data_IF_069312514589
#
_entry.id   IF_069312514589
#
_cell.length_a   1.000
_cell.length_b   1.000
_cell.length_c   1.000
_cell.angle_alpha   90.00
_cell.angle_beta   90.00
_cell.angle_gamma   90.00
#
_symmetry.space_group_name_H-M   'P 1'
#
loop_
_entity.id
_entity.type
_entity.pdbx_description
1 polymer ?
#
# COMPACT_ATOMS: atom_id res chain seq x y z
N UNK A 1 2.77 -7.05 -2.86
CA UNK A 1 2.29 -7.38 -1.53
C UNK A 1 2.06 -6.21 -0.84
N UNK A 2 0.26 -6.77 -0.36
CA UNK A 2 -0.39 -5.73 0.46
C UNK A 2 -0.43 -6.51 2.06
N UNK A 3 -0.31 -6.12 3.05
CA UNK A 3 -0.34 -6.55 4.31
C UNK A 3 -1.70 -5.91 5.22
N UNK A 4 -2.64 -6.36 5.68
CA UNK A 4 -3.72 -6.05 6.35
C UNK A 4 -3.69 -6.24 7.89
N UNK A 5 -4.83 -5.67 8.44
CA UNK A 5 -4.63 -5.91 10.11
C UNK A 5 -3.80 -5.90 10.99
N UNK A 6 -2.35 -6.04 10.73
CA UNK A 6 -0.88 -5.58 11.85
C UNK A 6 -1.40 -4.32 12.40
N UNK A 7 -2.12 -3.56 12.00
CA UNK A 7 -1.97 -2.24 12.71
C UNK A 7 -2.97 -2.45 13.89
N UNK A 8 -3.90 -3.26 13.38
CA UNK A 8 -5.08 -3.50 14.61
C UNK A 8 -4.72 -4.59 16.14
N UNK A 9 -3.84 -5.74 14.83
CA UNK A 9 -3.05 -6.64 15.92
C UNK A 9 -2.19 -6.04 17.13
N UNK A 10 -1.43 -5.18 16.52
CA UNK A 10 -0.14 -4.50 17.14
C UNK A 10 0.20 -2.86 16.95
N UNK A 11 -0.90 -2.13 17.34
CA UNK A 11 -0.54 -0.90 17.00
C UNK A 11 0.75 0.22 17.41
N UNK A 12 1.30 0.49 16.56
CA UNK A 12 2.57 1.62 16.93
C UNK A 12 2.69 2.28 18.20
N UNK A 13 3.47 2.23 19.27
CA UNK A 13 3.59 3.04 20.31
C UNK A 13 3.48 1.49 21.33
N UNK A 14 2.93 0.68 21.08
CA UNK A 14 2.23 -0.43 22.00
C UNK A 14 2.49 -1.98 21.76
N UNK A 15 3.24 -2.30 22.91
CA UNK A 15 4.40 -3.22 23.18
C UNK A 15 3.05 -4.72 23.38
N UNK A 16 1.59 -4.50 23.75
CA UNK A 16 0.46 -5.72 23.93
C UNK A 16 -0.07 -5.99 22.75
N UNK A 17 0.32 -7.08 22.31
CA UNK A 17 -0.43 -7.79 20.90
C UNK A 17 -1.88 -8.16 21.57
N UNK A 18 -2.89 -7.85 20.19
CA UNK A 18 -4.16 -8.28 20.57
C UNK A 18 -4.81 -9.08 19.74
N UNK A 19 -4.87 -10.19 19.69
CA UNK A 19 -5.53 -11.52 19.25
C UNK A 19 -6.80 -11.23 17.99
N UNK A 20 -6.11 -11.79 16.79
CA UNK A 20 -6.45 -10.76 15.25
C UNK A 20 -6.11 -11.07 14.30
N UNK A 21 -7.07 -11.02 13.25
CA UNK A 21 -6.83 -11.56 11.31
C UNK A 21 -5.70 -10.64 11.15
N UNK A 22 -4.74 -11.40 10.65
CA UNK A 22 -3.77 -10.52 9.49
C UNK A 22 -3.74 -11.30 8.31
N UNK A 23 -3.76 -10.63 7.15
CA UNK A 23 -4.07 -11.33 5.61
C UNK A 23 -2.81 -10.42 4.73
N UNK A 24 -2.22 -11.68 4.26
CA UNK A 24 -1.16 -11.08 3.20
C UNK A 24 -1.79 -11.41 1.70
N UNK A 25 -1.34 -10.24 1.03
CA UNK A 25 -1.95 -10.81 -0.38
C UNK A 25 -0.77 -10.05 -0.87
N UNK A 26 -0.45 -11.43 -1.75
CA UNK A 26 0.32 -11.28 -3.35
C UNK A 26 -0.34 -10.79 -4.34
N UNK A 27 0.22 -9.46 -5.04
CA UNK A 27 -0.29 -9.69 -6.27
C UNK A 27 0.55 -10.05 -7.40
N UNK A 28 0.03 -9.30 -8.79
CA UNK A 28 0.67 -10.25 -9.86
C UNK A 28 2.13 -9.35 -10.04
N UNK A 29 3.33 -10.58 -10.56
CA UNK A 29 4.74 -9.35 -10.51
C UNK A 29 4.43 -8.58 -11.70
N UNK A 30 5.44 -7.40 -11.04
CA UNK A 30 5.49 -6.18 -11.95
C UNK A 30 6.47 -6.20 -12.31
N UNK A 31 7.16 -6.49 -14.04
CA UNK A 31 8.05 -6.47 -14.33
C UNK A 31 8.73 -4.89 -14.65
N UNK A 32 9.82 -4.56 -14.29
CA UNK A 32 10.52 -3.06 -14.31
C UNK A 32 10.73 -2.89 -15.76
N UNK A 33 10.86 -3.58 -16.56
CA UNK A 33 11.29 -3.56 -18.05
C UNK A 33 10.22 -2.89 -18.90
N UNK A 34 9.02 -3.01 -18.50
CA UNK A 34 7.74 -2.51 -19.54
C UNK A 34 7.63 -1.40 -18.65
N UNK A 35 8.19 -0.46 -17.86
CA UNK A 35 7.90 1.21 -17.71
C UNK A 35 9.49 1.57 -18.27
N UNK A 36 8.62 2.85 -18.88
CA UNK A 36 9.53 3.54 -19.52
C UNK A 36 10.05 5.12 -17.83
N UNK A 37 9.36 5.11 -17.15
CA UNK A 37 10.33 5.70 -16.00
C UNK A 37 10.05 4.92 -14.43
N UNK A 38 11.22 5.50 -13.49
CA UNK A 38 10.78 4.82 -12.35
C UNK A 38 9.20 5.19 -11.90
N UNK A 39 8.98 7.00 -11.87
CA UNK A 39 7.66 7.51 -11.59
C UNK A 39 6.45 6.55 -11.75
N UNK A 40 6.63 6.17 -13.37
CA UNK A 40 5.22 5.14 -13.39
C UNK A 40 5.03 3.70 -12.87
N UNK A 41 6.33 3.42 -12.84
CA UNK A 41 6.91 1.65 -12.39
C UNK A 41 6.00 1.87 -10.83
N UNK A 42 6.59 3.12 -10.06
CA UNK A 42 5.75 3.53 -8.57
C UNK A 42 4.45 3.65 -8.78
N UNK A 43 3.86 3.94 -9.72
CA UNK A 43 2.40 4.68 -9.63
C UNK A 43 1.61 3.13 -9.81
N UNK A 44 2.23 2.33 -10.77
CA UNK A 44 1.78 1.19 -10.52
C UNK A 44 2.33 0.32 -9.22
N UNK A 45 3.18 -0.08 -8.82
CA UNK A 45 3.05 -0.69 -7.66
C UNK A 45 2.16 -0.14 -6.22
N UNK A 46 1.72 1.64 -6.37
CA UNK A 46 1.07 1.83 -5.73
C UNK A 46 -0.52 1.64 -5.96
N UNK A 47 -0.78 1.22 -6.97
CA UNK A 47 -1.77 0.65 -7.43
C UNK A 47 -2.50 -0.75 -7.30
N UNK A 48 -1.51 -1.17 -7.11
CA UNK A 48 -1.60 -2.55 -7.31
C UNK A 48 -1.53 -2.91 -5.72
N UNK A 49 -0.74 -2.40 -4.48
CA UNK A 49 -1.02 -2.23 -3.00
C UNK A 49 -2.15 -1.65 -2.78
N UNK A 50 -2.83 -0.51 -3.30
CA UNK A 50 -4.19 -0.01 -2.75
C UNK A 50 -5.07 -0.79 -3.27
N UNK A 51 -5.25 -1.56 -4.34
CA UNK A 51 -6.31 -2.72 -4.84
C UNK A 51 -6.64 -3.60 -3.74
N UNK A 52 -5.30 -4.07 -3.23
CA UNK A 52 -5.38 -5.39 -1.68
C UNK A 52 -5.60 -4.23 -0.56
N UNK A 53 -5.22 -3.11 -0.36
CA UNK A 53 -6.67 -2.57 0.44
C UNK A 53 -7.72 -2.48 0.98
N UNK A 54 -8.09 -2.47 2.12
CA UNK A 54 -9.44 -1.65 2.26
C UNK A 54 -9.85 -0.86 2.43
N UNK A 55 -11.10 -0.71 1.84
CA UNK A 55 -11.86 0.82 0.95
C UNK A 55 -11.42 1.74 2.21
N UNK A 56 -11.21 1.82 3.29
CA UNK A 56 -11.35 3.03 4.63
C UNK A 56 -9.72 3.05 4.75
N UNK A 57 -8.51 2.41 4.26
CA UNK A 57 -7.36 2.38 4.11
C UNK A 57 -6.86 3.05 2.72
N UNK A 58 -7.71 2.98 1.97
CA UNK A 58 -7.38 3.43 0.42
C UNK A 58 -7.10 5.00 0.37
N UNK A 59 -5.73 5.28 -0.18
CA UNK A 59 -5.63 6.45 -0.35
C UNK A 59 -6.60 6.80 -1.62
N UNK A 60 -7.35 8.29 -1.51
CA UNK A 60 -8.03 8.97 -2.25
C UNK A 60 -6.63 9.76 -3.07
N UNK A 61 -6.81 9.20 -3.98
CA UNK A 61 -5.53 10.20 -4.97
C UNK A 61 -6.47 11.23 -4.86
N UNK A 62 -6.14 12.27 -4.58
CA UNK A 62 -6.27 13.53 -4.64
C UNK A 62 -5.05 14.57 -5.85
N UNK A 63 -5.54 14.54 -7.09
CA UNK A 63 -4.75 15.23 -8.11
C UNK A 63 -4.55 16.52 -8.07
N UNK A 64 -3.23 17.14 -7.15
CA UNK A 64 -2.86 17.51 -7.24
C UNK A 64 -1.78 18.48 -5.65
N UNK A 65 -0.75 17.75 -5.50
CA UNK A 65 0.04 17.62 -4.97
C UNK A 65 1.59 18.26 -4.97
N UNK A 66 1.77 18.56 -6.02
CA UNK A 66 3.03 19.27 -6.68
C UNK A 66 2.71 20.86 -6.94
N UNK A 67 3.68 21.47 -6.21
CA UNK A 67 4.08 22.98 -6.36
C UNK A 67 5.19 22.75 -5.69
N UNK A 68 6.35 23.03 -6.40
CA UNK A 68 7.35 23.42 -6.83
C UNK A 68 8.27 24.24 -5.19
N UNK A 69 9.42 23.90 -4.79
CA UNK A 69 10.58 25.22 -4.98
C UNK A 69 10.85 25.28 -5.78
#
# INVERSE_FOLDING_TARGET
MTIVGTHEVMPKGRYAIKPGRVTVIFHDPIEPKDFVSRDHLMEEVRAAIESGLPEQYRHTTNPMQGSSS
#
